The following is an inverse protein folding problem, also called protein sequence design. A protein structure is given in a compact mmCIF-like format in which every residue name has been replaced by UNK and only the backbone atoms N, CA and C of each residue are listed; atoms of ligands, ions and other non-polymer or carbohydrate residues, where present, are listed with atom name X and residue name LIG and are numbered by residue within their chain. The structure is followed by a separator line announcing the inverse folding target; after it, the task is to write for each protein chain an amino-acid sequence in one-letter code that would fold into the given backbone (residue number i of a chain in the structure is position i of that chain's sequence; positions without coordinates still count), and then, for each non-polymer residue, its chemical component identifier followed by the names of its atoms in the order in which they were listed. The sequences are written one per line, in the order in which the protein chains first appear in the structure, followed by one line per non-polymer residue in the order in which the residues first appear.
data_IF_119609384973
#
_entry.id   IF_119609384973
#
_cell.length_a   1.000
_cell.length_b   1.000
_cell.length_c   1.000
_cell.angle_alpha   90.00
_cell.angle_beta   90.00
_cell.angle_gamma   90.00
#
_symmetry.space_group_name_H-M   'P 1'
#
loop_
_entity.id
_entity.type
_entity.pdbx_description
1 polymer ?
#
# COMPACT_ATOMS: atom_id res chain seq x y z
N UNK A 1 -1.23 12.76 -13.46
CA UNK A 1 -1.18 12.09 -12.03
C UNK A 1 -1.90 10.86 -12.47
N UNK A 2 -1.51 10.03 -11.24
CA UNK A 2 -2.17 8.22 -11.25
C UNK A 2 -3.16 8.22 -10.02
N UNK A 3 -4.13 7.44 -10.15
CA UNK A 3 -5.30 6.86 -9.01
C UNK A 3 -4.66 5.27 -8.42
N UNK A 4 -3.83 4.91 -7.30
CA UNK A 4 -3.84 3.74 -7.13
C UNK A 4 -5.02 2.97 -6.41
N UNK A 5 -5.25 2.17 -6.60
CA UNK A 5 -6.48 1.39 -5.80
C UNK A 5 -5.73 0.25 -4.87
N UNK A 6 -5.72 0.72 -3.77
CA UNK A 6 -4.91 0.30 -3.04
C UNK A 6 -5.78 -1.24 -2.48
N UNK A 7 -4.26 -2.39 -2.40
CA UNK A 7 -4.60 -3.10 -2.01
C UNK A 7 -5.68 -3.08 -0.30
N UNK A 8 -6.36 -4.26 -0.18
CA UNK A 8 -7.21 -5.57 -1.17
C UNK A 8 -8.13 -5.02 -2.10
N UNK A 9 -8.15 -3.84 -2.22
CA UNK A 9 -9.48 -3.51 -3.26
C UNK A 9 -9.03 -3.36 -4.66
N UNK A 10 -7.95 -3.47 -5.14
CA UNK A 10 -7.56 -3.38 -6.24
C UNK A 10 -7.75 -4.94 -6.68
N UNK A 11 -7.77 -6.11 -5.80
CA UNK A 11 -8.55 -7.61 -6.60
C UNK A 11 -10.26 -7.43 -7.09
N UNK A 12 -10.74 -6.16 -6.61
CA UNK A 12 -12.27 -6.03 -7.10
C UNK A 12 -13.05 -5.00 -7.75
N UNK A 13 -11.99 -3.93 -7.59
CA UNK A 13 -12.23 -2.75 -7.98
C UNK A 13 -11.22 -2.53 -9.56
N UNK A 14 -11.51 -2.60 -10.70
CA UNK A 14 -10.98 -2.41 -11.61
C UNK A 14 -11.39 -1.32 -13.19
N UNK A 15 -11.07 -0.65 -13.14
CA UNK A 15 -11.64 0.32 -14.29
C UNK A 15 -10.64 0.25 -15.25
N UNK A 16 -11.94 -0.84 -16.10
CA UNK A 16 -11.17 -0.98 -17.70
C UNK A 16 -10.96 0.27 -18.52
N UNK A 17 -11.27 1.43 -18.55
CA UNK A 17 -11.00 2.16 -19.30
C UNK A 17 -10.56 3.82 -19.15
N UNK A 18 -9.74 3.27 -18.20
CA UNK A 18 -9.41 4.44 -17.43
C UNK A 18 -7.56 4.63 -17.25
N UNK A 19 -7.03 5.04 -18.32
CA UNK A 19 -5.43 4.75 -18.10
C UNK A 19 -4.80 5.33 -17.24
N UNK A 20 -5.45 6.31 -16.04
CA UNK A 20 -4.80 7.16 -15.03
C UNK A 20 -5.21 6.23 -13.99
N UNK A 21 -5.98 4.93 -14.16
CA UNK A 21 -6.39 3.90 -12.76
C UNK A 21 -5.29 2.98 -12.67
N UNK A 22 -4.66 2.71 -11.31
CA UNK A 22 -3.96 1.47 -11.37
C UNK A 22 -4.47 0.36 -10.53
N UNK A 23 -4.69 -0.49 -10.41
CA UNK A 23 -5.54 -1.71 -9.56
C UNK A 23 -4.21 -2.38 -8.65
N UNK A 24 -3.99 -2.38 -7.58
CA UNK A 24 -2.99 -2.84 -6.21
C UNK A 24 -3.24 -3.92 -5.55
N UNK A 25 -3.18 -5.08 -6.35
CA UNK A 25 -3.82 -6.58 -5.92
C UNK A 25 -3.13 -7.14 -4.28
N UNK A 26 -3.56 -7.90 -4.01
CA UNK A 26 -2.98 -8.50 -2.60
C UNK A 26 -3.79 -7.67 -1.31
N UNK A 27 -2.71 -7.93 -0.16
CA UNK A 27 -1.29 -8.12 -0.44
C UNK A 27 -1.02 -10.02 0.23
N UNK A 28 -0.06 -10.43 -1.04
CA UNK A 28 -0.15 -11.69 -1.06
C UNK A 28 1.33 -12.16 -0.25
N UNK A 29 1.23 -12.89 0.69
CA UNK A 29 2.12 -13.82 1.62
C UNK A 29 2.76 -14.74 0.72
N UNK A 30 3.88 -15.23 0.75
CA UNK A 30 4.52 -16.35 0.37
C UNK A 30 3.56 -17.52 0.18
N UNK A 31 3.74 -17.81 1.69
CA UNK A 31 2.15 -19.02 2.20
C UNK A 31 0.65 -18.41 2.16
N UNK A 32 -0.02 -19.70 1.77
CA UNK A 32 -1.65 -19.50 1.90
C UNK A 32 -1.79 -19.08 4.07
N UNK A 33 -2.70 -18.35 4.29
CA UNK A 33 -3.26 -17.80 5.30
C UNK A 33 -4.52 -17.80 5.70
N UNK A 34 -5.37 -17.87 4.60
CA UNK A 34 -6.67 -17.47 4.60
C UNK A 34 -7.78 -17.42 3.54
N UNK A 35 -8.37 -17.83 3.27
CA UNK A 35 -9.54 -17.59 2.01
C UNK A 35 -9.80 -16.89 2.03
N UNK A 36 -11.15 -16.70 1.50
CA UNK A 36 -12.54 -16.21 1.02
C UNK A 36 -13.09 -16.21 2.14
N UNK A 37 -13.78 -17.07 2.37
CA UNK A 37 -14.85 -17.55 3.60
C UNK A 37 -13.70 -16.68 5.03
N UNK A 38 -12.63 -17.01 5.53
CA UNK A 38 -12.02 -16.84 6.31
C UNK A 38 -11.38 -14.83 6.73
N UNK A 39 -11.88 -14.36 4.97
CA UNK A 39 -11.64 -12.96 5.34
C UNK A 39 -12.86 -12.48 5.82
N UNK A 40 -14.23 -12.89 5.22
CA UNK A 40 -15.32 -12.44 5.65
C UNK A 40 -15.48 -12.74 6.92
N UNK A 41 -15.51 -13.74 7.54
CA UNK A 41 -15.52 -14.01 8.71
C UNK A 41 -14.55 -12.93 9.54
N UNK A 42 -13.47 -12.81 9.32
CA UNK A 42 -12.71 -12.07 10.37
C UNK A 42 -12.76 -10.10 10.17
N UNK A 43 -13.50 -9.69 8.58
CA UNK A 43 -14.16 -8.59 8.37
C UNK A 43 -15.06 -8.51 9.35
N UNK A 44 -16.23 -9.70 9.51
CA UNK A 44 -17.41 -9.16 10.16
C UNK A 44 -17.14 -9.41 11.61
N UNK A 45 -16.35 -10.03 11.86
CA UNK A 45 -15.68 -9.90 13.29
C UNK A 45 -14.63 -8.81 14.14
N UNK A 46 -13.82 -8.06 13.18
CA UNK A 46 -13.05 -6.89 13.44
C UNK A 46 -13.36 -5.58 13.00
N UNK A 47 -13.52 -5.62 11.51
CA UNK A 47 -14.15 -4.23 10.86
C UNK A 47 -15.31 -3.42 11.84
N UNK A 48 -14.85 -2.23 12.37
CA UNK A 48 -15.81 -1.38 12.84
C UNK A 48 -15.72 0.10 12.13
N UNK A 49 -16.60 0.89 12.40
CA UNK A 49 -16.66 2.64 11.51
C UNK A 49 -15.69 2.71 13.36
N UNK A 50 -15.41 3.77 13.77
CA UNK A 50 -15.27 5.00 15.04
C UNK A 50 -15.53 5.80 14.31
N UNK A 51 -16.33 6.69 15.12
CA UNK A 51 -16.89 8.11 14.27
C UNK A 51 -16.28 9.05 14.82
N UNK A 52 -15.57 8.65 16.37
CA UNK A 52 -14.81 9.93 16.92
C UNK A 52 -13.45 9.67 16.24
N UNK A 53 -12.96 8.82 15.82
CA UNK A 53 -11.51 8.50 14.86
C UNK A 53 -11.87 8.99 13.59
N UNK A 54 -13.00 8.86 13.08
CA UNK A 54 -13.34 9.26 11.34
C UNK A 54 -12.77 8.05 10.50
N UNK A 55 -12.70 6.76 11.10
CA UNK A 55 -12.29 5.54 10.17
C UNK A 55 -12.48 4.26 10.68
N UNK A 56 -12.09 3.78 10.05
CA UNK A 56 -12.37 2.33 10.11
C UNK A 56 -11.41 1.51 11.00
N UNK A 57 -11.59 0.57 11.73
CA UNK A 57 -10.79 -0.14 12.95
C UNK A 57 -10.78 -1.94 11.81
N UNK A 58 -9.19 -2.35 12.28
CA UNK A 58 -9.53 -3.84 11.75
C UNK A 58 -8.03 -4.45 12.27
N UNK A 59 -8.76 -5.69 12.37
CA UNK A 59 -7.32 -6.50 12.88
C UNK A 59 -7.85 -8.33 11.66
N UNK A 60 -7.33 -7.81 10.09
CA UNK A 60 -7.57 -8.58 9.32
C UNK A 60 -6.38 -9.53 9.45
N UNK A 61 -4.70 -9.41 9.54
CA UNK A 61 -4.08 -10.14 9.78
C UNK A 61 -3.61 -10.88 8.63
N UNK A 62 -3.57 -9.68 7.37
CA UNK A 62 -3.40 -10.47 5.76
C UNK A 62 -3.75 -11.85 5.43
N UNK A 63 -5.37 -11.77 5.29
CA UNK A 63 -6.30 -13.49 4.86
C UNK A 63 -5.98 -13.02 3.19
N UNK A 64 -4.90 -14.05 3.25
CA UNK A 64 -4.76 -14.56 1.53
C UNK A 64 -4.29 -16.13 1.28
N UNK A 65 -4.60 -16.29 -0.14
CA UNK A 65 -4.29 -17.26 -0.34
C UNK A 65 -3.00 -17.64 -0.91
N UNK A 66 -2.13 -17.26 -0.77
CA UNK A 66 -0.66 -16.74 -0.96
C UNK A 66 -0.59 -16.84 -1.88
N UNK A 67 0.81 -16.21 -2.66
CA UNK A 67 1.30 -15.74 -4.00
C UNK A 67 0.67 -16.55 -5.17
N UNK A 68 0.97 -17.81 -5.29
CA UNK A 68 0.71 -18.86 -6.31
C UNK A 68 -0.40 -18.07 -7.00
N UNK A 69 -1.44 -18.08 -5.85
CA UNK A 69 -2.94 -17.70 -6.38
C UNK A 69 -2.85 -16.13 -6.78
N UNK A 70 -2.13 -15.61 -5.95
CA UNK A 70 -1.91 -13.94 -6.52
C UNK A 70 -1.70 -13.77 -7.41
N UNK A 71 -0.66 -14.82 -8.32
CA UNK A 71 0.08 -14.69 -9.57
C UNK A 71 -1.00 -15.07 -10.89
N UNK A 72 -1.96 -15.92 -10.30
CA UNK A 72 -3.36 -15.93 -11.51
C UNK A 72 -3.96 -15.01 -11.15
N UNK A 73 -4.31 -14.00 -10.13
CA UNK A 73 -5.12 -13.03 -10.24
C UNK A 73 -4.92 -11.62 -10.57
N UNK A 74 -3.90 -11.73 -10.33
CA UNK A 74 -2.82 -10.52 -10.72
C UNK A 74 -2.53 -10.39 -12.26
N UNK A 75 -3.12 -9.25 -13.26
CA UNK A 75 -2.50 -9.24 -14.64
C UNK A 75 -1.25 -8.26 -14.91
N UNK A 76 -0.76 -8.18 -16.05
CA UNK A 76 0.71 -7.88 -15.64
C UNK A 76 0.97 -6.40 -15.73
N UNK A 77 -0.55 -5.02 -16.34
CA UNK A 77 -0.87 -4.33 -16.12
C UNK A 77 -1.22 -3.68 -14.46
N UNK A 78 -1.35 -4.19 -13.85
CA UNK A 78 -1.73 -4.64 -12.10
C UNK A 78 -0.29 -4.45 -11.48
N UNK A 79 -0.83 -3.65 -10.20
CA UNK A 79 0.44 -4.08 -8.80
C UNK A 79 0.29 -4.87 -8.34
N UNK A 80 1.20 -6.20 -8.01
CA UNK A 80 0.65 -7.20 -7.25
C UNK A 80 1.38 -6.48 -5.78
N UNK A 81 0.89 -6.09 -4.87
CA UNK A 81 1.30 -6.22 -3.49
C UNK A 81 1.42 -7.42 -2.59
N UNK A 82 2.51 -7.49 -1.86
CA UNK A 82 4.06 -8.81 -1.38
C UNK A 82 3.75 -7.95 0.21
N UNK A 83 3.47 -9.23 1.01
CA UNK A 83 4.09 -9.36 2.37
C UNK A 83 5.24 -10.24 2.71
N UNK A 84 6.10 -10.05 3.11
CA UNK A 84 6.86 -11.12 3.67
C UNK A 84 6.73 -11.56 5.23
N UNK A 85 6.78 -12.46 5.78
CA UNK A 85 6.52 -12.56 7.51
C UNK A 85 7.84 -12.67 7.81
N UNK A 86 8.96 -13.27 6.89
CA UNK A 86 10.16 -13.33 7.79
C UNK A 86 11.22 -13.02 6.41
N UNK A 87 12.24 -12.56 6.66
CA UNK A 87 13.26 -11.91 5.72
C UNK A 87 13.68 -12.62 4.21
N UNK A 88 13.43 -13.97 4.83
CA UNK A 88 13.79 -15.56 4.00
C UNK A 88 12.75 -15.59 3.10
N UNK A 89 11.41 -14.79 3.19
CA UNK A 89 10.73 -15.20 1.88
C UNK A 89 10.96 -14.39 0.75
N UNK A 90 11.01 -13.19 1.36
CA UNK A 90 11.81 -12.37 -0.08
C UNK A 90 12.46 -12.93 -1.12
N UNK A 91 13.51 -13.74 -0.91
CA UNK A 91 14.44 -14.76 -1.93
C UNK A 91 13.39 -15.76 -2.45
N UNK A 92 12.55 -16.16 -1.66
CA UNK A 92 11.43 -17.67 -2.44
C UNK A 92 10.32 -16.69 -3.43
N UNK A 93 10.04 -15.50 -2.18
CA UNK A 93 8.73 -14.60 -3.26
C UNK A 93 10.00 -14.25 -4.74
N UNK A 94 10.93 -14.09 -4.45
CA UNK A 94 11.93 -13.29 -6.14
C UNK A 94 11.68 -14.44 -6.95
N UNK A 95 11.79 -15.75 -7.09
CA UNK A 95 11.80 -16.60 -7.45
C UNK A 95 10.65 -17.12 -8.32
N UNK A 96 9.71 -17.04 -8.06
CA UNK A 96 8.12 -16.97 -8.14
C UNK A 96 7.71 -15.95 -8.89
N UNK A 97 7.78 -14.58 -8.48
CA UNK A 97 7.11 -14.14 -9.28
C UNK A 97 7.84 -13.46 -10.44
N UNK A 98 7.09 -13.08 -11.54
CA UNK A 98 7.76 -12.53 -12.98
C UNK A 98 8.43 -11.58 -12.70
N UNK A 99 9.74 -11.30 -13.18
CA UNK A 99 10.39 -10.23 -13.27
C UNK A 99 10.18 -8.60 -13.56
N UNK A 100 9.14 -8.56 -14.91
CA UNK A 100 8.73 -7.61 -14.91
C UNK A 100 7.63 -7.38 -14.21
N UNK A 101 7.26 -8.15 -13.06
CA UNK A 101 5.36 -7.76 -12.50
C UNK A 101 5.90 -6.20 -11.73
N UNK A 102 5.27 -5.27 -11.78
CA UNK A 102 4.80 -4.34 -10.94
C UNK A 102 4.44 -4.81 -9.35
N UNK A 103 5.85 -4.55 -8.72
CA UNK A 103 5.18 -4.59 -7.33
C UNK A 103 4.74 -3.34 -6.17
N UNK A 104 4.14 -3.67 -4.94
CA UNK A 104 4.14 -2.80 -3.73
C UNK A 104 4.89 -4.10 -3.25
N UNK A 105 5.68 -3.60 -2.12
CA UNK A 105 6.12 -4.33 -1.00
C UNK A 105 6.08 -3.88 0.60
N UNK A 106 5.08 -4.90 0.91
CA UNK A 106 3.90 -4.29 2.21
C UNK A 106 4.92 -4.00 3.39
N UNK A 107 5.69 -3.11 3.68
CA UNK A 107 6.99 -3.08 5.11
C UNK A 107 5.87 -2.90 6.23
N UNK A 108 4.86 -2.61 6.10
CA UNK A 108 3.68 -2.34 6.90
C UNK A 108 2.39 -2.56 7.77
N UNK A 109 2.94 -4.15 8.19
CA UNK A 109 1.33 -4.82 8.25
C UNK A 109 1.82 -4.99 9.95
N UNK A 110 0.45 -3.83 10.48
CA UNK A 110 0.51 -3.87 11.66
C UNK A 110 -0.17 -5.26 12.52
N UNK A 111 -0.69 -5.48 12.37
CA UNK A 111 -1.16 -7.11 12.24
C UNK A 111 -0.05 -8.23 12.30
N UNK A 112 1.29 -8.21 12.25
CA UNK A 112 2.34 -9.07 12.07
C UNK A 112 3.01 -8.73 13.69
N UNK A 113 2.99 -9.38 14.23
CA UNK A 113 3.63 -9.68 15.90
C UNK A 113 5.20 -9.34 16.19
N UNK A 114 6.06 -8.01 16.75
CA UNK A 114 6.95 -7.99 17.41
C UNK A 114 8.41 -8.08 16.12
N UNK A 115 8.11 -8.06 14.44
CA UNK A 115 9.12 -8.49 13.77
C UNK A 115 9.74 -6.82 13.06
N UNK A 116 10.09 -5.65 13.79
CA UNK A 116 10.56 -4.34 13.01
C UNK A 116 11.08 -4.44 11.61
N UNK A 117 10.35 -4.20 11.02
CA UNK A 117 10.58 -4.11 9.01
C UNK A 117 12.32 -3.56 9.02
N UNK A 118 13.15 -3.24 9.97
CA UNK A 118 14.61 -2.78 9.34
C UNK A 118 15.34 -3.91 9.46
N UNK A 119 14.88 -4.84 9.49
CA UNK A 119 15.64 -6.11 9.60
C UNK A 119 15.90 -6.94 7.86
N UNK A 120 14.66 -6.22 7.43
CA UNK A 120 14.57 -6.92 6.12
C UNK A 120 15.47 -6.43 5.12
N UNK A 121 16.63 -6.70 5.12
CA UNK A 121 17.80 -6.55 3.82
C UNK A 121 17.19 -7.41 2.27
N UNK A 122 16.13 -8.66 2.61
CA UNK A 122 15.63 -9.23 1.46
C UNK A 122 15.09 -8.66 0.52
N UNK A 123 14.76 -7.81 0.98
CA UNK A 123 13.34 -7.17 0.24
C UNK A 123 14.63 -6.03 -1.24
N UNK A 124 15.82 -5.47 -1.28
CA UNK A 124 16.66 -5.44 -1.88
C UNK A 124 17.04 -5.62 -2.94
N UNK A 125 16.61 -6.95 -3.28
CA UNK A 125 16.94 -7.63 -4.50
C UNK A 125 15.85 -7.62 -5.40
N UNK A 126 14.43 -7.15 -4.98
CA UNK A 126 13.43 -6.19 -5.73
C UNK A 126 13.80 -5.27 -6.71
N UNK A 127 14.68 -4.39 -6.22
CA UNK A 127 15.14 -2.81 -7.18
C UNK A 127 16.12 -3.12 -7.54
N UNK A 128 17.13 -4.65 -7.48
CA UNK A 128 18.19 -4.68 -8.84
C UNK A 128 18.17 -4.17 -9.70
N UNK A 129 16.89 -4.31 -10.79
CA UNK A 129 16.46 -3.92 -11.77
C UNK A 129 15.38 -2.73 -12.14
N UNK A 130 15.87 -1.75 -11.75
CA UNK A 130 14.57 -0.68 -11.96
C UNK A 130 13.75 -0.46 -13.47
N UNK A 131 15.36 -0.93 -14.43
CA UNK A 131 14.71 -0.64 -16.00
C UNK A 131 13.62 -1.21 -16.46
N UNK A 132 13.22 -2.38 -15.64
CA UNK A 132 12.20 -4.09 -16.03
C UNK A 132 10.82 -3.65 -15.71
N UNK A 133 11.10 -3.48 -14.36
CA UNK A 133 9.86 -3.23 -13.31
C UNK A 133 9.03 -2.12 -13.45
N UNK A 134 7.92 -1.60 -14.26
CA UNK A 134 7.53 -0.13 -14.22
C UNK A 134 7.56 0.45 -12.28
N UNK A 135 7.04 -0.44 -11.77
CA UNK A 135 6.42 -0.14 -10.36
C UNK A 135 7.77 -1.19 -9.17
N UNK A 136 8.14 -0.57 -8.60
CA UNK A 136 8.70 -1.37 -7.49
C UNK A 136 8.99 -0.75 -5.92
N UNK A 137 7.35 -0.70 -5.38
CA UNK A 137 6.89 0.51 -4.55
C UNK A 137 6.96 -0.25 -2.99
N UNK A 138 7.75 0.73 -1.80
CA UNK A 138 7.88 0.45 -0.33
C UNK A 138 6.22 1.29 0.16
N UNK A 139 5.58 0.43 0.74
CA UNK A 139 4.34 0.84 1.63
C UNK A 139 4.73 0.56 2.85
N UNK A 140 4.39 1.62 3.48
CA UNK A 140 5.31 2.19 4.90
C UNK A 140 3.63 2.48 5.69
N UNK A 141 4.58 2.59 7.20
CA UNK A 141 3.08 2.28 8.22
C UNK A 141 2.87 4.41 8.47
N UNK A 142 2.05 4.91 9.30
CA UNK A 142 2.12 6.14 8.98
C UNK A 142 3.04 6.49 10.17
N UNK A 143 3.59 5.69 10.84
CA UNK A 143 4.29 6.36 11.98
C UNK A 143 5.96 5.48 12.03
N UNK A 144 6.01 5.36 10.46
CA UNK A 144 7.52 5.41 9.97
C UNK A 144 8.60 6.44 9.72
N UNK A 145 9.50 5.99 10.89
CA UNK A 145 10.79 7.29 11.54
C UNK A 145 11.79 7.75 10.19
N UNK A 146 12.45 8.68 10.18
CA UNK A 146 13.47 9.02 9.24
C UNK A 146 14.05 8.28 8.95
N UNK A 147 14.98 7.47 9.67
CA UNK A 147 15.64 6.33 10.18
C UNK A 147 15.33 5.15 9.21
N UNK A 148 13.93 4.72 9.39
CA UNK A 148 13.14 3.44 8.27
C UNK A 148 13.60 4.12 7.27
N UNK A 149 13.19 5.40 6.46
CA UNK A 149 13.01 5.93 5.45
C UNK A 149 14.11 6.07 4.93
N UNK A 150 15.19 6.35 5.84
CA UNK A 150 16.71 6.22 5.09
C UNK A 150 17.30 5.22 4.71
N UNK A 151 16.52 4.32 5.71
CA UNK A 151 17.45 2.65 5.55
C UNK A 151 16.40 2.22 4.03
N UNK A 152 15.28 2.36 4.14
CA UNK A 152 14.11 1.73 2.55
C UNK A 152 15.31 2.90 1.62
N UNK A 153 15.62 3.89 1.51
CA UNK A 153 15.64 4.93 0.27
C UNK A 153 17.49 4.68 -0.04
N UNK A 154 18.17 4.80 1.02
CA UNK A 154 19.31 5.06 0.79
C UNK A 154 19.89 3.51 0.62
N UNK A 155 19.66 2.77 1.61
CA UNK A 155 20.27 1.51 1.94
C UNK A 155 19.85 0.53 0.96
N UNK A 156 17.98 0.24 1.00
CA UNK A 156 17.75 -0.79 0.08
C UNK A 156 17.47 -0.15 -1.58
N UNK A 157 17.55 1.02 -1.74
CA UNK A 157 17.33 1.73 -3.26
C UNK A 157 15.72 1.86 -3.35
N UNK A 158 14.84 1.76 -2.82
CA UNK A 158 13.83 2.49 -2.88
C UNK A 158 13.49 3.84 -3.37
N UNK A 159 12.88 3.78 -4.72
CA UNK A 159 12.63 5.31 -4.94
C UNK A 159 11.01 5.52 -5.27
N UNK A 160 10.47 4.85 -5.01
CA UNK A 160 8.78 4.92 -4.76
C UNK A 160 8.29 4.25 -3.86
N UNK A 161 7.69 5.55 -2.76
CA UNK A 161 7.19 5.34 -1.55
C UNK A 161 5.48 5.25 -1.70
N UNK A 162 4.75 4.28 -0.92
CA UNK A 162 3.49 4.84 -0.87
C UNK A 162 2.93 4.92 0.43
N UNK A 163 2.82 6.36 1.41
CA UNK A 163 2.25 6.77 2.60
C UNK A 163 0.84 6.76 2.51
N UNK A 164 0.07 6.24 3.15
CA UNK A 164 1.02 4.95 3.89
C UNK A 164 0.03 3.75 4.41
N UNK A 165 -0.17 3.14 5.13
CA UNK A 165 -0.96 1.85 5.30
C UNK A 165 -1.96 2.68 6.62
N UNK A 166 -2.24 1.59 7.40
CA UNK A 166 -3.69 2.03 8.50
C UNK A 166 -2.43 2.04 9.49
N UNK A 167 -2.95 3.03 10.73
CA UNK A 167 -2.23 3.56 11.81
C UNK A 167 -2.32 2.06 12.44
N UNK A 168 -1.46 1.69 13.38
CA UNK A 168 -1.08 1.20 13.99
C UNK A 168 -2.11 1.37 15.52
N UNK A 169 -2.84 1.01 16.34
CA UNK A 169 -3.07 0.85 17.55
C UNK A 169 -3.95 -0.36 18.24
N UNK A 170 -3.98 0.38 19.49
CA UNK A 170 -4.50 -0.98 20.00
C UNK A 170 -5.62 -1.72 20.40
N UNK A 171 -6.12 -1.39 19.60
CA UNK A 171 -7.47 -2.11 18.81
C UNK A 171 -7.06 -2.78 17.40
N UNK A 172 -6.17 -2.12 16.55
CA UNK A 172 -5.93 -2.89 15.51
C UNK A 172 -5.35 -1.87 14.50
N UNK A 173 -5.69 -2.15 13.54
CA UNK A 173 -5.25 -1.16 12.26
C UNK A 173 -6.31 -0.04 12.08
N UNK A 174 -6.09 1.55 12.10
CA UNK A 174 -6.90 2.19 12.09
C UNK A 174 -6.91 3.09 10.60
N UNK A 175 -7.44 3.19 9.72
CA UNK A 175 -7.59 3.91 8.27
C UNK A 175 -8.94 4.84 8.31
N UNK A 176 -8.77 6.26 7.57
CA UNK A 176 -9.70 6.83 7.58
C UNK A 176 -8.71 8.45 7.48
N UNK A 177 -10.13 9.36 7.84
CA UNK A 177 -9.35 10.92 8.02
C UNK A 177 -8.11 11.08 8.89
N UNK A 178 -8.51 10.74 10.34
CA UNK A 178 -6.84 10.42 11.04
C UNK A 178 -5.68 10.16 10.25
N UNK A 179 -5.66 9.74 9.05
CA UNK A 179 -4.31 9.20 8.75
C UNK A 179 -3.67 10.88 7.52
N UNK A 180 -4.24 11.60 7.70
CA UNK A 180 -4.24 12.71 6.92
C UNK A 180 -2.84 13.50 7.37
N UNK A 181 -2.78 13.41 9.12
CA UNK A 181 -1.77 14.67 9.38
C UNK A 181 -0.72 13.72 8.75
N UNK A 182 -0.59 12.71 9.95
CA UNK A 182 0.47 11.56 9.62
C UNK A 182 1.14 11.49 8.07
N UNK A 183 0.29 11.44 7.02
CA UNK A 183 0.73 11.66 5.61
C UNK A 183 1.62 12.51 5.29
N UNK A 184 0.73 14.21 5.45
CA UNK A 184 1.27 14.98 5.28
C UNK A 184 2.85 15.52 6.06
N UNK A 185 3.10 14.91 6.99
CA UNK A 185 4.33 15.00 7.66
C UNK A 185 5.39 13.75 6.96
N UNK A 186 4.67 12.39 6.45
CA UNK A 186 5.57 11.86 5.48
C UNK A 186 5.81 12.26 4.52
N UNK A 187 5.23 12.77 3.56
CA UNK A 187 5.16 13.90 2.23
C UNK A 187 6.52 15.04 2.49
N UNK A 188 6.17 15.68 4.03
CA UNK A 188 7.02 16.49 3.88
C UNK A 188 8.49 16.24 4.45
N UNK A 189 8.68 15.13 5.39
CA UNK A 189 10.00 14.93 5.22
C UNK A 189 10.42 13.90 4.15
N UNK A 190 9.79 13.51 3.13
CA UNK A 190 10.57 12.83 2.06
C UNK A 190 10.94 14.10 1.06
N UNK A 191 10.38 15.08 0.91
CA UNK A 191 10.28 16.02 -0.24
C UNK A 191 11.45 17.29 0.94
N UNK A 192 12.13 17.28 1.57
CA UNK A 192 12.92 17.75 2.53
C UNK A 192 14.10 16.99 2.45
N UNK A 193 14.13 15.78 2.70
CA UNK A 193 15.58 14.92 2.53
C UNK A 193 15.82 14.75 1.40
N UNK A 194 15.19 14.11 0.20
CA UNK A 194 15.08 13.46 -1.23
C UNK A 194 14.85 14.17 -1.74
N UNK A 195 14.21 15.27 -1.66
CA UNK A 195 13.60 16.21 -2.89
C UNK A 195 12.93 15.63 -4.04
N UNK A 196 12.85 15.69 -5.28
CA UNK A 196 12.35 15.29 -6.33
C UNK A 196 12.40 13.67 -6.80
N UNK A 197 13.53 13.10 -6.07
CA UNK A 197 14.28 11.66 -6.69
C UNK A 197 13.13 10.66 -6.53
N UNK A 198 12.31 10.91 -5.35
CA UNK A 198 10.94 9.88 -4.74
C UNK A 198 10.20 10.32 -4.97
N UNK A 199 9.44 9.08 -6.27
CA UNK A 199 7.73 9.05 -6.20
C UNK A 199 7.15 8.92 -5.02
N UNK A 200 6.28 9.62 -4.84
CA UNK A 200 5.29 9.58 -3.37
C UNK A 200 3.73 9.37 -3.83
N UNK A 201 3.60 8.08 -3.67
CA UNK A 201 1.86 7.97 -3.85
C UNK A 201 1.31 8.25 -2.75
N UNK A 202 0.34 8.99 -1.92
CA UNK A 202 0.13 9.23 -1.18
C UNK A 202 -1.32 8.78 -0.69
N UNK A 203 -2.05 8.18 0.25
CA UNK A 203 -3.33 7.69 0.81
C UNK A 203 -3.23 7.59 2.25
N UNK A 204 -4.59 7.27 2.37
CA UNK A 204 -5.46 8.06 3.37
C UNK A 204 -5.68 8.74 3.77
N UNK A 205 -7.34 8.42 4.27
CA UNK A 205 -8.17 9.68 4.63
C UNK A 205 -8.79 10.04 3.05
N UNK A 206 -8.23 10.01 1.73
CA UNK A 206 -8.83 10.79 0.49
C UNK A 206 -10.42 10.46 0.77
N UNK A 207 -11.39 11.49 0.33
CA UNK A 207 -12.55 11.08 0.58
C UNK A 207 -13.02 12.21 -0.65
N UNK A 208 -12.34 13.54 -0.75
CA UNK A 208 -13.08 14.80 -2.12
C UNK A 208 -11.72 15.18 -2.45
N UNK A 209 -12.13 16.27 -3.15
CA UNK A 209 -10.34 16.83 -4.15
C UNK A 209 -9.88 17.69 -3.01
N UNK A 210 -10.26 18.05 -2.05
CA UNK A 210 -9.64 19.16 -1.46
C UNK A 210 -8.55 17.91 -0.53
N UNK A 211 -8.96 16.60 -0.37
CA UNK A 211 -7.90 15.98 0.36
C UNK A 211 -6.75 15.78 -0.61
N UNK A 212 -7.09 15.55 -1.95
CA UNK A 212 -6.43 15.27 -3.15
C UNK A 212 -5.11 16.50 -3.48
N UNK A 213 -5.84 17.60 -3.38
CA UNK A 213 -5.12 19.18 -3.30
C UNK A 213 -4.26 19.08 -2.38
N UNK A 214 -4.47 18.69 -1.35
CA UNK A 214 -3.53 18.57 0.00
C UNK A 214 -2.49 17.87 -0.09
N UNK A 215 -2.76 17.00 -0.89
CA UNK A 215 -1.32 15.79 -0.71
C UNK A 215 -0.82 16.30 -2.15
N UNK A 216 -1.46 16.97 -3.25
CA UNK A 216 -0.66 17.35 -4.15
C UNK A 216 0.30 18.35 -3.83
N UNK A 217 0.00 19.43 -3.39
CA UNK A 217 0.18 20.45 -3.09
C UNK A 217 1.42 20.39 -2.22
N UNK A 218 1.69 19.21 -1.29
CA UNK A 218 2.72 19.00 -0.37
C UNK A 218 4.05 18.34 -1.09
N UNK A 219 3.76 18.08 -2.60
CA UNK A 219 4.56 17.83 -3.53
C UNK A 219 4.21 15.66 -3.38
N UNK A 220 2.76 15.72 -3.64
CA UNK A 220 2.61 13.93 -3.54
C UNK A 220 2.32 13.93 -5.42
N UNK A 221 2.91 13.01 -6.31
CA UNK A 221 3.06 12.75 -7.41
C UNK A 221 1.92 11.78 -7.81
N UNK A 222 1.34 11.28 -6.50
CA UNK A 222 0.07 9.80 -7.49
C UNK A 222 -0.79 10.05 -5.89
N UNK A 223 -2.62 9.81 -6.09
CA UNK A 223 -2.75 9.42 -5.21
C UNK A 223 -3.52 7.95 -5.08
N UNK A 224 -3.30 7.58 -3.96
CA UNK A 224 -3.62 6.05 -3.61
C UNK A 224 -5.14 6.10 -3.05
N UNK A 225 -6.40 5.25 -3.05
CA UNK A 225 -7.74 5.49 -2.71
C UNK A 225 -7.60 3.89 -2.39
N UNK A 226 -7.68 4.34 -0.85
CA UNK A 226 -8.32 3.28 0.26
C UNK A 226 -9.49 2.68 0.74
N UNK A 227 -10.13 3.28 1.30
CA UNK A 227 -11.70 3.04 2.52
C UNK A 227 -12.70 4.02 1.70
N UNK A 228 -12.21 4.84 1.08
CA UNK A 228 -13.46 5.34 -0.08
C UNK A 228 -14.36 4.63 -1.20
N UNK A 229 -13.33 3.49 -1.31
CA UNK A 229 -13.69 1.94 -2.16
C UNK A 229 -14.60 1.10 -1.46
N UNK A 230 -15.41 1.43 -0.17
CA UNK A 230 -16.30 0.81 0.45
C UNK A 230 -17.66 1.92 -0.32
N UNK A 231 -17.19 2.84 -0.78
CA UNK A 231 -18.13 3.18 -1.87
C UNK A 231 -17.83 3.64 -3.36
N UNK A 232 -17.86 2.44 -4.76
CA UNK A 232 -17.08 2.50 -5.49
C UNK A 232 -18.03 3.70 -6.68
N UNK A 233 -18.89 4.27 -6.47
CA UNK A 233 -19.77 5.02 -6.65
C UNK A 233 -19.00 6.09 -6.58
N UNK A 234 -18.36 6.31 -5.52
CA UNK A 234 -17.98 8.01 -5.47
C UNK A 234 -16.71 8.26 -6.27
N UNK A 235 -15.85 6.88 -5.89
CA UNK A 235 -14.48 6.84 -7.01
C UNK A 235 -14.42 7.31 -8.22
N UNK A 236 -15.30 7.74 -9.66
CA UNK A 236 -15.48 7.45 -10.93
C UNK A 236 -15.43 9.46 -10.59
N UNK A 237 -16.39 9.69 -9.88
CA UNK A 237 -16.96 11.09 -10.13
C UNK A 237 -15.28 11.68 -9.11
N UNK A 238 -14.70 11.07 -8.55
CA UNK A 238 -13.41 11.32 -7.69
C UNK A 238 -12.32 12.16 -8.68
N UNK A 239 -12.13 10.81 -9.65
CA UNK A 239 -11.35 10.59 -10.48
C UNK A 239 -11.35 11.93 -12.09
N UNK A 240 -12.56 12.09 -12.17
CA UNK A 240 -13.16 12.83 -13.50
C UNK A 240 -12.86 14.23 -12.83
N UNK A 241 -13.10 14.89 -11.92
CA UNK A 241 -13.51 15.84 -11.14
C UNK A 241 -11.31 16.36 -11.28
N UNK A 242 -10.90 15.18 -11.10
CA UNK A 242 -9.80 15.52 -10.63
C UNK A 242 -8.44 15.71 -12.30
N UNK A 243 -8.96 15.46 -13.04
CA UNK A 243 -8.62 15.16 -14.76
C UNK A 243 -8.87 16.70 -15.37
#
# INVERSE_FOLDING_TARGET
MKFFIAAPFGNYIKFKSQDNVVPVTGSWTLEYRSGFLGRIVRILKTMRYDRGKQGWINKLGLPNEGVEIGLKKTNSSEIMSIAAIEDSDFKKLFKLIPYDQSLEINFSCPNLDEKSPLSWNGASIFNNNPSIRKYCIAKIAPTTTIDQLTFLIDNLGFRQIHCCNTLPINEGGLSGKSLIPYVNNLISIIREKWGNEILIIAGGGVTNQDDIKNYLSRGANHISLGTICFKPWKIKNLINEST
#
